data_IF_598506737137
#
_entry.id   IF_598506737137
#
_cell.length_a   1.000
_cell.length_b   1.000
_cell.length_c   1.000
_cell.angle_alpha   90.00
_cell.angle_beta   90.00
_cell.angle_gamma   90.00
#
_symmetry.space_group_name_H-M   'P 1'
#
loop_
_entity.id
_entity.type
_entity.pdbx_description
1 polymer ?
#
# COMPACT_ATOMS: atom_id res chain seq x y z
N UNK A 1 -7.51 -3.80 13.28
CA UNK A 1 -6.90 -2.30 12.31
C UNK A 1 -8.07 -1.83 11.47
N UNK A 2 -8.54 -0.91 11.17
CA UNK A 2 -9.21 -0.85 10.37
C UNK A 2 -8.39 -1.02 8.89
N UNK A 3 -8.59 -1.87 7.89
CA UNK A 3 -7.55 -1.64 6.69
C UNK A 3 -7.50 -0.96 6.33
N UNK A 4 -8.86 0.10 5.90
CA UNK A 4 -8.93 1.40 4.86
C UNK A 4 -8.04 2.32 5.72
N UNK A 5 -7.36 2.77 6.68
CA UNK A 5 -6.58 3.68 7.11
C UNK A 5 -5.75 3.32 7.12
N UNK A 6 -5.04 2.04 6.59
CA UNK A 6 -3.41 1.91 6.31
C UNK A 6 -3.17 2.08 5.32
N UNK A 7 -1.96 3.38 4.98
CA UNK A 7 -1.48 3.72 2.72
C UNK A 7 -0.70 2.31 2.40
N UNK A 8 -0.40 1.35 3.55
CA UNK A 8 0.59 0.16 3.29
C UNK A 8 -0.75 -1.24 2.81
N UNK A 9 -1.82 -1.07 3.34
CA UNK A 9 -2.39 -1.93 3.15
C UNK A 9 -3.12 -1.71 1.59
N UNK A 10 -3.54 -0.84 1.50
CA UNK A 10 -4.90 -0.17 0.17
C UNK A 10 -4.25 0.85 -1.17
N UNK A 11 -2.40 1.10 -0.98
CA UNK A 11 -2.19 1.21 -1.93
C UNK A 11 -0.43 0.52 -1.88
N UNK A 12 0.05 0.25 -1.33
CA UNK A 12 1.62 -0.24 -1.67
C UNK A 12 1.59 -1.53 -1.82
N UNK A 13 0.91 -2.86 -0.79
CA UNK A 13 1.13 -3.74 -0.96
C UNK A 13 0.35 -4.94 -1.73
N UNK A 14 -0.73 -4.33 -1.83
CA UNK A 14 -1.53 -4.89 -3.26
C UNK A 14 -0.46 -4.75 -4.73
N UNK A 15 -0.04 -3.79 -4.52
CA UNK A 15 1.17 -3.74 -5.70
C UNK A 15 2.39 -4.46 -5.72
N UNK A 16 2.98 -4.26 -5.05
CA UNK A 16 3.93 -5.09 -4.22
C UNK A 16 3.99 -6.60 -4.41
N UNK A 17 2.70 -7.14 -3.96
CA UNK A 17 2.16 -8.66 -4.01
C UNK A 17 2.43 -9.16 -5.28
N UNK A 18 1.54 -7.87 -6.18
CA UNK A 18 1.54 -8.62 -7.44
C UNK A 18 2.87 -9.05 -8.25
N UNK A 19 3.64 -7.33 -8.07
CA UNK A 19 5.25 -7.65 -7.99
C UNK A 19 6.02 -9.07 -8.12
N UNK A 20 6.09 -9.49 -6.77
CA UNK A 20 6.89 -10.33 -6.00
C UNK A 20 6.02 -11.76 -6.30
N UNK A 21 4.73 -11.36 -6.53
CA UNK A 21 4.02 -12.93 -7.16
C UNK A 21 4.47 -13.23 -8.18
N UNK A 22 4.61 -14.76 -7.45
CA UNK A 22 5.24 -16.10 -8.78
C UNK A 22 6.93 -16.54 -9.07
N UNK A 23 7.30 -15.40 -8.39
CA UNK A 23 8.85 -14.82 -8.11
C UNK A 23 9.41 -16.10 -7.08
N UNK A 24 10.34 -16.57 -7.54
CA UNK A 24 11.26 -17.56 -6.21
C UNK A 24 12.49 -16.41 -6.45
N UNK A 25 12.74 -16.74 -5.12
CA UNK A 25 14.32 -16.06 -4.39
C UNK A 25 14.74 -17.34 -4.03
N UNK A 26 16.10 -16.90 -3.60
CA UNK A 26 16.78 -17.93 -3.04
C UNK A 26 16.75 -18.13 -1.77
N UNK A 27 17.02 -16.75 -1.46
CA UNK A 27 17.10 -16.70 0.19
C UNK A 27 16.51 -15.44 0.91
N UNK A 28 16.07 -15.07 1.71
CA UNK A 28 15.57 -13.42 2.72
C UNK A 28 16.16 -12.25 1.92
N UNK A 29 17.79 -12.22 2.01
CA UNK A 29 18.69 -11.41 0.99
C UNK A 29 17.44 -10.73 -0.11
N UNK A 30 17.66 -11.81 -1.70
CA UNK A 30 17.16 -11.71 -2.58
C UNK A 30 15.95 -11.26 -2.48
N UNK A 31 14.75 -11.32 -1.79
CA UNK A 31 13.43 -10.90 -1.85
C UNK A 31 13.16 -9.07 -1.20
N UNK A 32 14.35 -9.09 0.13
CA UNK A 32 14.83 -7.94 0.89
C UNK A 32 15.17 -6.53 -0.56
N UNK A 33 16.25 -7.43 -1.09
CA UNK A 33 16.64 -6.83 -2.20
C UNK A 33 15.40 -6.13 -3.77
N UNK A 34 14.96 -7.36 -3.86
CA UNK A 34 13.90 -7.19 -4.93
C UNK A 34 12.78 -6.23 -4.58
N UNK A 35 12.02 -6.44 -3.10
CA UNK A 35 11.76 -5.26 -2.54
C UNK A 35 11.82 -4.10 -2.70
N UNK A 36 12.89 -3.96 -2.13
CA UNK A 36 13.87 -2.51 -1.99
C UNK A 36 14.15 -1.68 -3.49
N UNK A 37 14.82 -2.39 -4.41
CA UNK A 37 14.64 -2.16 -5.72
C UNK A 37 12.98 -1.11 -6.23
N UNK A 38 11.86 -2.28 -5.86
CA UNK A 38 10.94 -2.05 -6.79
C UNK A 38 10.68 -0.53 -6.26
N UNK A 39 10.69 -0.30 -4.75
CA UNK A 39 10.26 0.46 -3.98
C UNK A 39 10.50 1.83 -4.75
N UNK A 40 12.06 1.90 -4.78
CA UNK A 40 13.09 2.98 -5.42
C UNK A 40 12.49 3.08 -6.46
N UNK A 41 11.71 2.53 -7.33
CA UNK A 41 11.56 2.67 -8.84
C UNK A 41 10.39 3.09 -8.83
N UNK A 42 9.54 3.67 -7.89
CA UNK A 42 8.34 4.15 -7.12
C UNK A 42 8.37 5.50 -7.88
N UNK A 43 7.99 6.18 -8.61
CA UNK A 43 7.64 7.56 -8.40
C UNK A 43 7.36 8.64 -7.62
N UNK A 44 8.16 9.30 -7.00
CA UNK A 44 7.63 10.22 -6.12
C UNK A 44 5.71 10.44 -5.44
N UNK A 45 5.52 10.69 -7.07
CA UNK A 45 3.96 11.10 -7.10
C UNK A 45 3.19 9.58 -6.81
N UNK A 46 3.68 8.11 -6.44
CA UNK A 46 2.82 7.32 -5.99
C UNK A 46 2.57 6.87 -4.99
N UNK A 47 3.79 7.53 -4.20
CA UNK A 47 3.89 7.81 -2.59
C UNK A 47 2.72 8.88 -1.94
N UNK A 48 2.71 9.76 -3.16
CA UNK A 48 2.10 11.35 -2.61
C UNK A 48 0.80 10.76 -3.21
N UNK A 49 -0.01 9.79 -3.92
CA UNK A 49 -1.04 9.65 -4.14
C UNK A 49 -1.60 8.76 -3.05
N UNK A 50 -1.10 7.27 -2.57
CA UNK A 50 -1.32 6.95 -0.99
C UNK A 50 -1.39 7.78 0.02
N UNK A 51 -0.72 8.68 0.51
CA UNK A 51 -1.20 9.93 1.37
C UNK A 51 -2.16 10.72 0.93
N UNK A 52 -2.84 11.14 -0.18
CA UNK A 52 -3.63 11.83 -0.80
C UNK A 52 -4.77 11.13 -0.39
N UNK A 53 -4.82 9.70 -0.55
CA UNK A 53 -6.11 9.11 -0.43
C UNK A 53 -5.95 8.34 0.85
N UNK A 54 -5.38 8.90 2.04
CA UNK A 54 -5.52 8.61 3.54
C UNK A 54 -6.34 9.71 3.94
N UNK A 55 -6.02 11.33 3.26
CA UNK A 55 -6.96 12.26 4.01
C UNK A 55 -8.45 11.86 3.62
N UNK A 56 -8.42 11.65 2.11
CA UNK A 56 -10.08 11.57 1.76
C UNK A 56 -10.88 10.73 2.65
N UNK A 57 -9.67 9.15 3.06
CA UNK A 57 -10.64 8.28 3.62
C UNK A 57 -10.87 8.41 4.98
N UNK A 58 -10.18 9.79 6.11
CA UNK A 58 -9.98 10.34 7.20
C UNK A 58 -11.54 10.93 6.90
N UNK A 59 -11.73 12.08 5.92
CA UNK A 59 -13.11 12.46 5.59
C UNK A 59 -14.18 11.64 5.96
N UNK A 60 -14.13 10.87 4.89
CA UNK A 60 -15.04 9.83 4.69
C UNK A 60 -15.67 8.98 6.11
N UNK A 61 -14.17 8.25 6.90
CA UNK A 61 -14.54 7.92 8.29
C UNK A 61 -15.31 8.73 9.42
N UNK A 62 -14.64 10.05 9.13
CA UNK A 62 -15.24 10.79 10.27
C UNK A 62 -16.65 11.22 9.56
N UNK A 63 -17.19 11.48 8.40
CA UNK A 63 -18.49 12.06 8.04
C UNK A 63 -19.76 10.80 8.46
N UNK A 64 -19.19 9.47 8.14
CA UNK A 64 -19.86 8.67 8.43
C UNK A 64 -20.08 7.82 9.90
N UNK A 65 -19.43 8.57 10.90
CA UNK A 65 -20.06 8.10 12.53
C UNK A 65 -19.03 6.90 12.42
N UNK A 66 -17.96 6.66 11.78
CA UNK A 66 -16.95 5.01 12.09
C UNK A 66 -17.53 4.30 11.23
N UNK A 67 -18.88 4.05 11.17
CA UNK A 67 -19.50 2.74 9.85
C UNK A 67 -18.22 2.96 8.62
N UNK A 68 -17.82 1.22 8.87
CA UNK A 68 -17.28 0.88 7.62
C UNK A 68 -17.70 0.86 6.65
N UNK A 69 -16.89 1.89 5.00
CA UNK A 69 -18.07 1.61 4.47
C UNK A 69 -16.59 0.70 2.97
N UNK A 70 -16.87 -0.80 3.09
CA UNK A 70 -16.48 -1.58 1.80
C UNK A 70 -17.13 -1.28 0.83
N UNK A 71 -16.57 -0.98 0.02
CA UNK A 71 -17.10 -1.36 -1.67
C UNK A 71 -16.61 -2.31 -2.62
#
# INVERSE_FOLDING_TARGET
>A
SLPDLAPSDFHLFGLLKHHIGGKYFADDGDVQNEVLLWMRQQPTEFYAAGIGALMKRWDKCINFGGDYVEK
#
